data_IF_591734118083
#
_entry.id   IF_591734118083
#
_cell.length_a   1.000
_cell.length_b   1.000
_cell.length_c   1.000
_cell.angle_alpha   90.00
_cell.angle_beta   90.00
_cell.angle_gamma   90.00
#
_symmetry.space_group_name_H-M   'P 1'
#
loop_
_entity.id
_entity.type
_entity.pdbx_description
1 polymer ?
#
# COMPACT_ATOMS: atom_id res chain seq x y z
N UNK A 1 -17.44 -21.00 -12.33
CA UNK A 1 -18.28 -20.35 -11.72
C UNK A 1 -17.67 -20.19 -10.16
N UNK A 2 -18.01 -19.04 -9.42
CA UNK A 2 -17.38 -18.59 -8.08
C UNK A 2 -18.81 -19.08 -7.01
N UNK A 3 -18.85 -19.83 -6.23
CA UNK A 3 -19.64 -20.47 -5.57
C UNK A 3 -20.18 -19.25 -4.04
N UNK A 4 -20.70 -18.48 -4.59
CA UNK A 4 -21.63 -17.45 -3.92
C UNK A 4 -22.25 -17.80 -2.68
N UNK A 5 -22.18 -19.27 -2.22
CA UNK A 5 -22.94 -19.58 -1.25
C UNK A 5 -21.49 -19.92 -0.17
N UNK A 6 -20.70 -20.29 -0.88
CA UNK A 6 -19.57 -20.09 0.33
C UNK A 6 -18.73 -19.14 0.84
N UNK A 7 -19.18 -17.80 0.17
CA UNK A 7 -18.82 -16.72 0.60
C UNK A 7 -19.91 -15.87 1.36
N UNK A 8 -21.25 -16.41 1.40
CA UNK A 8 -21.87 -15.99 2.36
C UNK A 8 -22.06 -16.77 3.79
N UNK A 9 -21.64 -18.21 3.83
CA UNK A 9 -21.02 -18.83 4.82
C UNK A 9 -20.07 -18.43 5.42
N UNK A 10 -19.38 -17.54 5.33
CA UNK A 10 -18.26 -16.82 5.94
C UNK A 10 -18.76 -15.55 6.48
N UNK A 11 -19.78 -14.61 5.99
CA UNK A 11 -20.66 -13.96 6.41
C UNK A 11 -21.42 -13.70 7.36
N UNK A 12 -22.10 -15.15 8.49
CA UNK A 12 -23.16 -15.01 8.98
C UNK A 12 -22.74 -15.77 10.62
N UNK A 13 -21.12 -15.21 10.93
CA UNK A 13 -21.24 -15.41 12.52
C UNK A 13 -20.70 -14.07 13.36
N UNK A 14 -21.74 -13.05 12.95
CA UNK A 14 -21.45 -11.59 14.04
C UNK A 14 -21.58 -11.44 15.41
N UNK A 15 -21.59 -13.02 16.20
CA UNK A 15 -21.37 -13.05 17.55
C UNK A 15 -20.28 -12.58 17.94
N UNK A 16 -20.18 -11.43 18.77
CA UNK A 16 -19.13 -10.71 19.61
C UNK A 16 -18.06 -11.99 20.51
N UNK A 17 -17.90 -12.83 20.60
CA UNK A 17 -16.83 -13.09 21.09
C UNK A 17 -15.94 -12.75 22.28
N UNK A 18 -16.10 -12.47 23.33
CA UNK A 18 -15.46 -11.97 24.62
C UNK A 18 -13.63 -12.38 23.84
N UNK A 19 -13.32 -11.52 24.41
CA UNK A 19 -11.29 -12.14 24.17
C UNK A 19 -10.91 -12.63 25.62
N UNK A 20 -11.04 -14.32 25.84
CA UNK A 20 -10.45 -14.86 26.53
C UNK A 20 -10.26 -16.43 25.71
N UNK A 21 -9.39 -16.27 25.17
CA UNK A 21 -8.98 -17.71 24.97
C UNK A 21 -7.58 -17.70 23.69
N UNK A 22 -6.58 -17.98 24.70
CA UNK A 22 -5.24 -17.94 24.10
C UNK A 22 -4.99 -18.88 23.26
N UNK A 23 -5.66 -19.08 22.16
CA UNK A 23 -5.51 -20.15 20.79
C UNK A 23 -4.51 -19.96 20.52
N UNK A 24 -3.71 -21.35 20.79
CA UNK A 24 -2.33 -21.46 20.94
C UNK A 24 -2.42 -21.82 19.60
N UNK A 25 -1.64 -20.64 19.00
CA UNK A 25 -1.87 -20.63 17.07
C UNK A 25 -0.85 -21.32 16.50
N UNK A 26 -0.04 -22.44 17.24
CA UNK A 26 0.92 -23.18 16.57
C UNK A 26 1.88 -22.63 15.98
N UNK A 27 2.13 -21.19 16.53
CA UNK A 27 3.05 -20.59 15.94
C UNK A 27 4.22 -21.01 15.48
N UNK A 28 4.67 -20.96 14.19
CA UNK A 28 6.29 -21.50 14.69
C UNK A 28 7.36 -20.57 14.10
N UNK A 29 8.64 -21.01 14.02
CA UNK A 29 9.66 -19.85 14.34
C UNK A 29 9.77 -18.84 13.19
N UNK A 30 9.13 -19.19 11.76
CA UNK A 30 9.14 -18.58 10.28
C UNK A 30 7.91 -17.79 10.46
N UNK A 31 6.72 -18.02 11.28
CA UNK A 31 5.67 -16.70 11.35
C UNK A 31 5.74 -15.97 11.81
N UNK A 32 5.54 -14.53 11.04
CA UNK A 32 5.47 -13.34 10.85
C UNK A 32 3.65 -12.83 11.19
N UNK A 33 3.42 -11.98 12.54
CA UNK A 33 2.12 -11.63 12.83
C UNK A 33 2.68 -10.39 12.28
N UNK A 34 0.87 -9.77 11.64
CA UNK A 34 0.51 -8.01 11.77
C UNK A 34 0.09 -7.47 12.63
N UNK A 35 0.42 -6.85 13.46
CA UNK A 35 0.11 -6.52 14.61
C UNK A 35 -0.03 -5.02 14.87
N UNK A 36 -0.13 -4.27 13.49
CA UNK A 36 -1.40 -3.36 13.40
C UNK A 36 -1.06 -2.78 11.94
N UNK A 37 -2.25 -2.40 11.79
CA UNK A 37 -2.86 -1.86 10.01
C UNK A 37 -3.15 -0.42 9.92
N UNK A 38 -2.98 0.33 9.18
CA UNK A 38 -3.64 1.35 8.50
C UNK A 38 -3.87 1.50 7.50
N UNK A 39 -4.81 2.17 6.51
CA UNK A 39 -5.71 2.13 4.60
C UNK A 39 -6.19 3.29 4.65
N UNK A 40 -5.89 3.91 3.82
CA UNK A 40 -6.81 4.94 2.86
C UNK A 40 -7.20 4.62 1.53
N UNK A 41 -7.86 3.80 1.30
CA UNK A 41 -8.14 3.37 0.02
C UNK A 41 -9.35 4.06 -0.70
N UNK A 42 -9.23 4.83 -1.84
CA UNK A 42 -10.34 5.51 -2.58
C UNK A 42 -11.17 6.22 -1.74
N UNK A 43 -12.51 6.30 -1.29
CA UNK A 43 -13.16 7.09 -0.59
C UNK A 43 -12.93 6.71 0.96
N UNK A 44 -12.56 5.36 1.28
CA UNK A 44 -12.50 4.87 2.24
C UNK A 44 -10.82 5.86 3.49
N UNK A 45 -11.34 6.73 4.64
CA UNK A 45 -9.94 6.71 5.28
C UNK A 45 -9.37 5.89 6.36
N UNK A 46 -10.04 4.67 6.34
CA UNK A 46 -9.34 3.84 7.29
C UNK A 46 -9.55 2.23 6.20
N UNK A 47 -8.94 1.29 7.69
CA UNK A 47 -9.07 -0.30 7.27
C UNK A 47 -10.60 -0.47 7.31
N UNK A 48 -10.97 0.03 8.57
CA UNK A 48 -12.53 -0.27 8.94
C UNK A 48 -13.22 0.01 7.76
N UNK A 49 -13.18 1.61 7.79
CA UNK A 49 -14.26 1.61 6.47
C UNK A 49 -13.93 1.17 5.09
N UNK A 50 -12.77 0.81 4.65
CA UNK A 50 -12.29 -0.34 3.72
C UNK A 50 -13.21 -1.18 3.77
N UNK A 51 -13.13 -2.22 4.91
CA UNK A 51 -13.48 -3.62 4.86
C UNK A 51 -15.06 -3.34 4.78
N UNK A 52 -15.78 -1.97 5.34
CA UNK A 52 -17.03 -2.05 5.75
C UNK A 52 -17.66 -1.63 3.82
N UNK A 53 -16.95 -0.97 3.39
CA UNK A 53 -17.35 -0.76 1.63
C UNK A 53 -17.02 -2.44 0.99
N UNK A 54 -16.40 -3.15 1.23
CA UNK A 54 -15.96 -4.50 0.39
C UNK A 54 -17.31 -5.57 0.74
N UNK A 55 -17.47 -5.89 2.51
CA UNK A 55 -18.67 -6.48 3.19
C UNK A 55 -19.72 -5.84 2.29
N UNK A 56 -20.24 -4.78 2.22
CA UNK A 56 -21.53 -3.96 0.98
C UNK A 56 -21.84 -4.15 -0.62
N UNK A 57 -20.58 -4.72 -0.68
CA UNK A 57 -20.31 -4.99 -2.34
C UNK A 57 -20.10 -3.16 -2.47
N UNK A 58 -19.90 -2.62 -2.02
CA UNK A 58 -19.65 -1.21 -2.97
C UNK A 58 -18.68 -0.76 -3.84
N UNK A 59 -19.03 -0.37 -5.04
CA UNK A 59 -18.44 -0.15 -5.82
C UNK A 59 -17.55 1.47 -6.02
N UNK A 60 -16.35 1.61 -5.19
CA UNK A 60 -15.31 2.69 -4.80
C UNK A 60 -14.77 3.67 -6.35
N UNK A 61 -14.99 2.86 -8.01
CA UNK A 61 -14.70 3.47 -8.64
C UNK A 61 -15.87 4.90 -8.74
N UNK A 62 -15.21 6.08 -9.30
CA UNK A 62 -16.14 7.46 -9.43
C UNK A 62 -15.34 8.40 -10.04
N UNK A 63 -16.20 9.47 -10.11
CA UNK A 63 -15.47 10.40 -10.87
C UNK A 63 -14.47 11.16 -10.02
N UNK A 64 -13.57 12.28 -10.40
CA UNK A 64 -12.21 12.87 -9.91
C UNK A 64 -13.21 13.56 -9.23
N UNK A 65 -12.54 13.80 -7.73
CA UNK A 65 -13.28 14.65 -6.31
C UNK A 65 -13.43 16.04 -6.83
N UNK A 66 -14.32 16.58 -7.16
CA UNK A 66 -14.60 18.69 -6.97
C UNK A 66 -13.49 19.24 -6.50
N UNK A 67 -13.29 18.60 -5.03
CA UNK A 67 -12.62 19.46 -4.45
C UNK A 67 -10.83 19.06 -4.46
N UNK A 68 -10.25 18.89 -5.47
CA UNK A 68 -9.39 18.54 -5.90
C UNK A 68 -9.03 18.97 -7.42
N UNK A 69 -10.27 19.52 -8.33
CA UNK A 69 -9.90 19.84 -9.33
C UNK A 69 -9.19 20.75 -9.94
N UNK A 70 -9.27 21.97 -8.76
CA UNK A 70 -8.29 23.32 -9.31
C UNK A 70 -7.05 23.37 -9.19
N UNK A 71 -6.70 22.04 -8.61
CA UNK A 71 -5.14 21.99 -8.01
C UNK A 71 -4.57 20.87 -8.85
N UNK A 72 -5.23 20.02 -9.73
CA UNK A 72 -5.21 19.07 -10.59
C UNK A 72 -5.04 20.02 -11.91
N UNK A 73 -6.23 20.68 -11.82
CA UNK A 73 -6.18 21.74 -13.56
C UNK A 73 -4.84 22.77 -13.32
N UNK A 74 -4.37 23.29 -12.31
CA UNK A 74 -3.06 24.18 -11.98
C UNK A 74 -2.04 23.14 -12.40
N UNK A 75 -2.15 21.92 -11.86
CA UNK A 75 -0.50 21.03 -11.87
C UNK A 75 -0.66 20.95 -13.64
N UNK A 76 -1.73 20.51 -14.35
CA UNK A 76 -1.66 19.97 -15.50
C UNK A 76 -1.42 21.30 -16.40
N UNK A 77 -1.78 22.75 -16.00
CA UNK A 77 -1.80 23.65 -17.07
C UNK A 77 -0.04 23.70 -16.90
N UNK A 78 0.53 23.96 -15.77
CA UNK A 78 2.18 23.86 -15.17
C UNK A 78 2.71 22.72 -16.43
N UNK A 79 2.50 21.78 -16.04
CA UNK A 79 3.21 20.66 -16.84
C UNK A 79 3.17 20.86 -18.55
N UNK A 80 1.78 20.87 -19.05
CA UNK A 80 1.15 21.21 -20.44
C UNK A 80 1.51 22.28 -21.29
N UNK A 81 1.19 23.52 -20.30
CA UNK A 81 0.50 24.18 -20.64
C UNK A 81 -1.01 24.55 -21.50
N UNK A 82 -1.74 23.51 -21.35
CA UNK A 82 -3.22 23.57 -21.50
C UNK A 82 -4.09 23.21 -20.17
N UNK A 83 -5.48 23.33 -19.88
CA UNK A 83 -6.09 23.10 -18.81
C UNK A 83 -6.40 21.72 -18.99
N UNK A 84 -6.68 21.25 -17.44
CA UNK A 84 -7.03 19.87 -17.74
C UNK A 84 -8.42 19.62 -18.60
N UNK A 85 -8.63 18.42 -19.02
CA UNK A 85 -9.77 18.20 -19.69
C UNK A 85 -11.21 18.00 -18.87
N UNK A 86 -12.42 18.54 -19.06
CA UNK A 86 -13.43 18.17 -18.71
C UNK A 86 -13.72 16.82 -18.21
N UNK A 87 -13.37 15.96 -19.31
CA UNK A 87 -14.09 14.47 -19.45
C UNK A 87 -12.76 13.27 -18.77
N UNK A 88 -12.61 12.72 -17.51
CA UNK A 88 -11.69 12.28 -16.78
C UNK A 88 -12.11 11.13 -16.56
N UNK A 89 -11.15 10.11 -16.37
CA UNK A 89 -11.36 9.20 -16.33
C UNK A 89 -11.69 8.35 -14.98
N UNK A 90 -13.39 7.42 -14.60
CA UNK A 90 -13.21 7.69 -13.15
C UNK A 90 -12.44 6.29 -12.92
N UNK A 91 -12.15 6.83 -11.83
CA UNK A 91 -10.95 5.57 -10.99
C UNK A 91 -11.49 5.56 -9.54
N UNK A 92 -10.80 4.71 -8.35
CA UNK A 92 -10.94 4.72 -7.28
C UNK A 92 -9.84 6.05 -6.46
N UNK A 93 -10.61 7.41 -6.54
CA UNK A 93 -9.65 8.08 -5.84
C UNK A 93 -10.08 8.63 -4.47
N UNK A 94 -8.97 8.95 -3.80
CA UNK A 94 -8.77 9.50 -2.11
C UNK A 94 -9.66 10.61 -2.93
N UNK A 95 -10.26 11.03 -1.05
CA UNK A 95 -11.29 12.24 -1.57
C UNK A 95 -10.30 13.73 -0.79
N UNK A 96 -9.14 13.43 -0.28
CA UNK A 96 -8.14 14.74 -0.48
C UNK A 96 -6.81 14.11 -0.16
N UNK A 97 -5.52 14.63 -0.47
CA UNK A 97 -4.61 13.97 -0.07
C UNK A 97 -3.64 15.35 0.22
N UNK A 98 -4.14 16.82 0.02
CA UNK A 98 -3.59 17.81 0.67
C UNK A 98 -3.57 17.44 2.02
N UNK A 99 -4.54 17.72 3.27
CA UNK A 99 -4.50 17.06 5.05
C UNK A 99 -2.79 16.80 5.27
N UNK A 100 -2.70 17.56 6.16
CA UNK A 100 -1.20 16.85 6.87
C UNK A 100 -1.11 17.72 8.21
N UNK A 101 -1.22 17.01 9.11
CA UNK A 101 -0.57 17.52 10.68
C UNK A 101 1.00 17.93 10.59
N UNK A 102 1.59 18.81 10.30
CA UNK A 102 2.84 19.24 10.64
C UNK A 102 3.41 19.31 11.98
N UNK A 103 2.55 19.48 12.96
CA UNK A 103 2.66 19.73 14.00
C UNK A 103 3.17 18.22 14.92
N UNK A 104 2.20 17.48 14.57
CA UNK A 104 2.14 15.84 15.04
C UNK A 104 3.48 15.69 14.84
N UNK A 105 4.16 16.17 13.67
CA UNK A 105 5.68 15.31 13.51
C UNK A 105 6.91 16.40 13.82
N UNK A 106 6.12 17.23 14.39
CA UNK A 106 7.71 18.55 14.64
C UNK A 106 8.05 18.83 12.85
N UNK A 107 6.96 19.07 12.11
CA UNK A 107 7.90 19.61 10.46
C UNK A 107 7.54 21.14 10.67
N UNK A 108 8.44 22.02 10.39
CA UNK A 108 8.04 23.17 10.06
C UNK A 108 6.86 23.40 8.76
N UNK A 109 5.89 24.11 8.81
CA UNK A 109 4.75 24.64 8.05
C UNK A 109 5.56 24.45 6.45
N UNK A 110 6.45 25.36 6.33
CA UNK A 110 6.96 25.54 5.01
C UNK A 110 7.91 24.07 4.56
N UNK A 111 8.03 23.20 5.60
CA UNK A 111 9.03 22.10 4.91
C UNK A 111 7.98 20.96 4.60
N UNK A 112 6.82 21.41 5.39
CA UNK A 112 5.48 20.09 4.73
C UNK A 112 4.78 21.09 3.66
N UNK A 113 4.83 22.20 3.02
CA UNK A 113 4.34 22.65 1.75
C UNK A 113 4.99 21.90 0.57
N UNK A 114 6.45 21.94 1.00
CA UNK A 114 7.92 21.15 0.14
C UNK A 114 7.76 19.86 0.18
N UNK A 115 7.06 19.13 1.11
CA UNK A 115 6.61 17.89 0.16
C UNK A 115 5.69 17.57 -0.31
N UNK A 116 6.38 16.53 -0.86
CA UNK A 116 5.19 15.29 -1.66
C UNK A 116 3.85 14.79 -1.14
N UNK A 117 2.83 14.72 -1.39
CA UNK A 117 1.56 14.68 -0.55
C UNK A 117 1.90 12.81 -0.64
N UNK A 118 2.32 11.96 -0.76
CA UNK A 118 3.10 10.87 -0.80
C UNK A 118 3.67 10.85 0.05
N UNK A 119 4.97 11.66 0.66
CA UNK A 119 5.45 11.40 1.74
C UNK A 119 4.37 11.70 3.24
N UNK A 120 3.59 12.61 3.35
CA UNK A 120 2.75 13.25 4.17
C UNK A 120 1.94 11.86 4.37
N UNK A 121 0.98 11.89 3.86
CA UNK A 121 0.08 10.62 4.10
C UNK A 121 0.73 9.30 3.80
N UNK A 122 1.79 9.33 3.47
CA UNK A 122 2.64 8.02 4.11
C UNK A 122 2.67 8.03 6.03
N UNK A 123 3.51 9.00 6.10
CA UNK A 123 3.35 9.29 7.32
C UNK A 123 2.32 9.37 8.39
N UNK A 124 1.63 9.91 7.93
CA UNK A 124 -0.02 9.76 8.98
C UNK A 124 -0.33 8.57 9.11
N UNK A 125 -0.34 7.94 8.05
CA UNK A 125 -0.69 5.89 7.62
C UNK A 125 0.45 4.97 8.57
N UNK A 126 1.75 5.00 8.32
CA UNK A 126 2.33 4.35 9.27
C UNK A 126 2.09 4.91 10.76
N UNK A 127 2.10 6.34 10.85
CA UNK A 127 1.85 6.12 12.39
C UNK A 127 0.41 5.47 12.45
N UNK A 128 -0.73 5.60 12.24
CA UNK A 128 -1.59 5.39 12.48
C UNK A 128 -1.96 3.86 12.94
N UNK A 129 -0.90 2.99 11.85
CA UNK A 129 -0.45 1.34 11.83
C UNK A 129 0.00 1.28 13.48
N UNK A 130 1.06 2.17 13.62
CA UNK A 130 2.00 2.23 14.54
C UNK A 130 1.42 2.61 16.24
N UNK A 131 0.17 3.05 15.76
CA UNK A 131 -0.59 3.16 17.19
C UNK A 131 -2.05 2.57 17.53
N UNK A 132 -1.85 1.53 15.98
CA UNK A 132 -3.01 0.15 15.79
C UNK A 132 -2.08 -1.07 16.60
N UNK A 133 -0.93 -0.86 16.47
CA UNK A 133 0.08 -1.42 16.93
C UNK A 133 0.50 -1.23 18.22
N UNK A 134 -0.13 -0.98 18.87
CA UNK A 134 0.50 -0.05 20.63
C UNK A 134 1.84 0.77 20.42
N UNK A 135 2.24 0.84 19.78
CA UNK A 135 4.12 1.39 19.39
C UNK A 135 3.63 2.96 19.46
N UNK A 136 3.07 3.29 19.91
CA UNK A 136 3.10 4.74 19.99
C UNK A 136 4.35 5.37 20.70
N UNK A 137 4.62 7.30 20.50
CA UNK A 137 5.52 7.93 21.07
C UNK A 137 7.18 7.83 20.36
N UNK A 138 7.49 7.49 21.74
CA UNK A 138 9.07 6.94 21.61
C UNK A 138 9.75 5.67 21.81
N UNK A 139 8.81 4.65 22.00
CA UNK A 139 8.67 3.53 22.08
C UNK A 139 9.88 2.78 21.30
N UNK A 140 9.86 3.10 20.02
CA UNK A 140 10.73 2.54 19.30
C UNK A 140 12.04 3.37 18.71
N UNK A 141 12.05 4.49 19.57
CA UNK A 141 13.65 5.14 19.12
C UNK A 141 14.71 4.24 19.76
N UNK A 142 16.02 4.11 18.59
CA UNK A 142 17.20 3.48 19.14
C UNK A 142 16.46 1.80 18.96
N UNK A 143 15.37 1.43 18.27
CA UNK A 143 15.49 -0.14 17.95
C UNK A 143 15.79 -0.55 16.74
N UNK A 144 15.88 -1.68 16.08
CA UNK A 144 16.11 -1.95 14.77
C UNK A 144 15.06 -2.67 14.40
N UNK A 145 14.19 -1.56 14.23
CA UNK A 145 12.92 -1.35 13.46
C UNK A 145 13.13 -1.30 11.96
N UNK A 146 13.01 -1.41 10.69
CA UNK A 146 12.74 -1.13 9.31
C UNK A 146 11.70 -0.88 9.02
N UNK A 147 11.77 -0.25 7.92
CA UNK A 147 10.81 0.65 6.80
C UNK A 147 10.79 -0.01 5.78
N UNK A 148 10.24 -0.72 4.94
CA UNK A 148 10.11 -1.39 3.65
C UNK A 148 8.65 -0.62 3.02
N UNK A 149 8.71 0.08 1.64
CA UNK A 149 7.65 1.27 1.27
C UNK A 149 8.05 0.50 -0.56
N UNK A 150 7.14 0.09 -0.72
CA UNK A 150 6.58 -0.33 -2.30
C UNK A 150 5.80 0.86 -2.76
N UNK A 151 6.55 1.08 -4.00
CA UNK A 151 5.89 2.50 -4.71
C UNK A 151 6.88 2.54 -6.13
N UNK A 152 6.07 2.65 -6.98
CA UNK A 152 6.89 3.05 -8.60
C UNK A 152 6.80 4.37 -8.93
N UNK A 153 7.14 5.11 -7.68
CA UNK A 153 7.70 6.85 -7.76
C UNK A 153 6.34 7.82 -7.63
N UNK A 154 6.71 9.00 -6.89
CA UNK A 154 5.83 9.97 -6.76
C UNK A 154 5.87 10.64 -8.13
N UNK A 155 5.20 11.12 -8.41
CA UNK A 155 4.78 12.38 -9.91
C UNK A 155 6.14 13.49 -10.36
N UNK A 156 6.17 13.94 -8.71
CA UNK A 156 7.43 14.82 -8.71
C UNK A 156 6.64 16.52 -8.88
N UNK A 157 5.62 16.20 -10.10
CA UNK A 157 5.06 17.44 -10.45
C UNK A 157 4.30 18.42 -9.97
N UNK A 158 4.07 18.17 -8.57
CA UNK A 158 3.99 18.74 -7.21
C UNK A 158 4.38 19.84 -6.67
N UNK A 159 5.43 19.53 -7.10
CA UNK A 159 6.86 20.57 -6.07
C UNK A 159 6.89 21.65 -7.36
N UNK A 160 7.40 23.09 -6.95
CA UNK A 160 7.80 24.09 -8.15
C UNK A 160 9.68 23.48 -8.85
N UNK A 161 9.82 24.03 -9.46
CA UNK A 161 11.22 23.51 -9.73
C UNK A 161 12.59 24.18 -9.16
N UNK A 162 13.39 23.21 -8.03
CA UNK A 162 13.99 23.87 -7.33
C UNK A 162 15.05 25.01 -7.75
N UNK A 163 15.61 25.08 -8.97
CA UNK A 163 16.49 26.32 -9.14
C UNK A 163 15.26 27.73 -9.06
N UNK A 164 13.74 27.67 -8.94
CA UNK A 164 13.30 29.35 -8.73
C UNK A 164 13.00 29.24 -7.06
N UNK A 165 13.56 28.34 -6.08
CA UNK A 165 13.69 28.61 -4.76
C UNK A 165 15.03 28.82 -4.29
N UNK A 166 14.79 29.64 -2.93
CA UNK A 166 16.06 30.55 -2.41
C UNK A 166 16.65 29.05 -1.96
N UNK A 167 17.96 29.30 -2.08
CA UNK A 167 18.81 28.33 -1.41
C UNK A 167 18.55 27.39 0.03
N UNK A 168 18.40 28.25 0.56
CA UNK A 168 17.54 27.47 2.05
C UNK A 168 16.46 26.57 1.79
N UNK A 169 15.64 26.59 0.84
CA UNK A 169 14.50 26.03 0.29
C UNK A 169 14.88 24.87 -0.12
N UNK A 170 15.86 25.29 -1.28
CA UNK A 170 16.12 24.16 -2.18
C UNK A 170 16.41 22.87 -1.54
N UNK A 171 17.05 22.29 -0.84
CA UNK A 171 17.60 21.20 0.03
C UNK A 171 16.28 20.47 0.68
N UNK A 172 15.49 21.26 1.02
CA UNK A 172 13.99 20.75 1.89
C UNK A 172 13.03 20.75 0.81
N UNK A 173 13.29 21.18 -0.45
CA UNK A 173 12.31 20.41 -1.77
C UNK A 173 12.93 19.60 -2.74
N UNK A 174 14.05 19.07 -2.51
CA UNK A 174 15.28 18.28 -2.63
C UNK A 174 14.13 17.36 -2.51
N UNK A 175 14.82 17.08 -1.21
CA UNK A 175 14.06 15.94 0.42
C UNK A 175 12.58 15.56 0.11
N UNK A 176 11.65 16.71 -0.27
CA UNK A 176 10.67 16.53 -0.74
C UNK A 176 10.07 15.68 -1.84
N UNK A 177 11.16 15.92 -2.48
CA UNK A 177 10.95 14.81 -3.78
C UNK A 177 11.19 13.65 -3.98
N UNK A 178 12.43 13.29 -3.32
CA UNK A 178 13.02 12.07 -3.07
C UNK A 178 12.10 10.85 -2.79
N UNK A 179 12.06 9.92 -3.43
CA UNK A 179 11.47 8.57 -2.80
C UNK A 179 11.60 7.83 -1.88
N UNK A 180 13.18 8.00 -2.13
CA UNK A 180 13.65 6.93 -1.37
C UNK A 180 13.41 7.50 0.07
N UNK A 181 13.10 9.15 0.90
CA UNK A 181 13.00 9.90 1.55
C UNK A 181 11.50 9.24 1.97
N UNK A 182 10.53 9.01 1.30
CA UNK A 182 9.39 8.72 2.06
C UNK A 182 9.65 7.44 3.05
N UNK A 183 10.43 6.37 2.98
CA UNK A 183 10.82 5.68 3.59
C UNK A 183 11.65 6.09 5.19
N UNK A 184 12.60 6.97 4.22
CA UNK A 184 13.90 7.60 5.41
C UNK A 184 13.38 8.51 6.43
N UNK A 185 12.27 9.12 6.06
CA UNK A 185 11.56 9.88 6.75
C UNK A 185 11.14 9.69 7.97
N UNK A 186 10.35 8.76 8.12
CA UNK A 186 9.74 8.15 9.18
C UNK A 186 11.13 7.23 9.68
N UNK A 187 11.47 6.71 9.43
CA UNK A 187 12.95 6.26 10.04
C UNK A 187 13.59 7.56 10.67
N UNK A 188 14.00 8.30 10.38
CA UNK A 188 14.51 9.44 11.36
C UNK A 188 13.54 10.28 12.06
N UNK A 189 12.10 10.34 11.77
CA UNK A 189 11.35 11.19 12.84
C UNK A 189 10.96 9.83 14.27
N UNK A 190 10.96 8.74 13.78
CA UNK A 190 10.82 7.67 15.32
C UNK A 190 12.56 6.78 15.34
N UNK A 191 13.40 8.03 14.96
CA UNK A 191 14.98 7.37 15.03
C UNK A 191 14.80 6.09 15.19
N UNK A 192 14.60 5.63 14.11
CA UNK A 192 15.35 3.98 14.09
C UNK A 192 16.68 3.47 13.70
N UNK A 193 16.96 2.16 13.70
CA UNK A 193 18.33 2.02 13.48
C UNK A 193 18.12 0.97 12.51
N UNK A 194 17.13 0.08 11.99
CA UNK A 194 16.94 -0.54 10.82
C UNK A 194 16.96 -0.06 9.55
N UNK A 195 17.11 -0.79 8.43
CA UNK A 195 16.65 -0.39 6.97
C UNK A 195 15.38 0.50 6.83
N UNK A 196 15.96 1.42 6.00
CA UNK A 196 14.78 2.22 5.09
C UNK A 196 14.96 2.25 3.89
N UNK A 197 13.75 1.55 3.43
CA UNK A 197 13.88 0.79 1.76
C UNK A 197 12.58 1.13 0.87
N UNK A 198 12.64 1.87 0.05
CA UNK A 198 12.18 1.80 -0.79
C UNK A 198 11.99 0.46 -1.96
N UNK A 199 10.96 0.46 -2.83
CA UNK A 199 11.14 -1.03 -3.21
C UNK A 199 10.10 -0.48 -4.69
N UNK A 200 10.91 -0.86 -5.70
CA UNK A 200 10.12 -0.69 -7.04
C UNK A 200 10.20 -2.00 -7.41
N UNK A 201 8.72 -2.51 -7.99
CA UNK A 201 8.68 -4.08 -8.81
C UNK A 201 7.31 -3.37 -9.47
N UNK A 202 7.22 -2.47 -10.04
CA UNK A 202 5.64 -1.74 -10.41
C UNK A 202 4.35 -2.35 -9.27
N UNK A 203 3.44 -2.83 -9.99
CA UNK A 203 2.20 -3.40 -9.37
C UNK A 203 2.46 -3.88 -8.21
N UNK A 204 3.59 -4.94 -8.22
CA UNK A 204 3.90 -5.82 -7.35
C UNK A 204 4.63 -5.10 -5.97
N UNK A 205 5.14 -4.02 -6.47
CA UNK A 205 6.15 -3.29 -5.10
C UNK A 205 5.52 -3.78 -3.87
N UNK A 206 4.22 -3.36 -3.45
CA UNK A 206 4.20 -3.39 -1.88
C UNK A 206 4.53 -4.95 -1.36
N UNK A 207 3.97 -5.68 -2.26
CA UNK A 207 4.10 -7.57 -1.66
C UNK A 207 5.45 -7.52 -1.89
N UNK A 208 6.21 -6.87 -2.22
CA UNK A 208 7.79 -7.50 -2.58
C UNK A 208 8.35 -6.92 -1.09
N UNK A 209 7.75 -5.60 -0.95
CA UNK A 209 8.30 -5.16 0.42
C UNK A 209 8.24 -5.82 1.46
N UNK A 210 6.81 -6.36 1.91
CA UNK A 210 6.02 -7.01 2.56
C UNK A 210 7.20 -8.82 2.61
N UNK A 211 7.64 -8.73 1.48
CA UNK A 211 8.27 -10.33 1.33
C UNK A 211 9.41 -9.52 2.14
N UNK A 212 9.91 -8.52 1.60
CA UNK A 212 11.65 -8.18 2.08
C UNK A 212 11.54 -8.03 3.79
N UNK A 213 10.33 -7.16 4.14
CA UNK A 213 10.64 -7.09 5.84
C UNK A 213 10.51 -9.05 6.45
N UNK A 214 9.54 -9.60 6.05
CA UNK A 214 9.50 -11.02 6.43
C UNK A 214 10.67 -11.77 6.48
N UNK A 215 11.68 -11.38 5.21
CA UNK A 215 13.09 -12.26 5.55
C UNK A 215 13.71 -11.86 6.44
N UNK A 216 13.91 -10.21 6.73
CA UNK A 216 14.66 -9.67 7.40
C UNK A 216 14.00 -9.93 8.71
N UNK A 217 12.83 -9.91 9.15
CA UNK A 217 12.50 -10.31 10.22
C UNK A 217 12.63 -11.74 10.89
N UNK A 218 12.71 -12.56 9.68
CA UNK A 218 12.99 -14.15 10.03
C UNK A 218 14.71 -14.81 10.33
N UNK A 219 15.57 -13.60 9.71
CA UNK A 219 16.48 -13.27 9.69
C UNK A 219 17.25 -12.99 11.14
N UNK A 220 16.64 -12.43 11.61
CA UNK A 220 16.31 -11.23 13.08
C UNK A 220 17.68 -10.26 12.83
N UNK A 221 17.61 -9.86 11.56
CA UNK A 221 18.11 -8.35 10.83
C UNK A 221 17.44 -7.11 11.43
N UNK A 222 16.24 -7.63 11.25
CA UNK A 222 14.90 -6.46 12.37
C UNK A 222 14.42 -6.98 13.39
N UNK A 223 13.89 -6.22 14.56
CA UNK A 223 12.87 -7.04 15.82
C UNK A 223 11.41 -5.92 15.03
N UNK A 224 11.37 -5.51 13.97
CA UNK A 224 9.86 -4.89 13.76
C UNK A 224 10.26 -4.39 12.44
N UNK A 225 9.19 -4.37 11.69
CA UNK A 225 9.24 -3.89 10.19
C UNK A 225 7.85 -2.63 10.41
N UNK A 226 8.12 -1.96 9.65
CA UNK A 226 6.65 -1.22 8.86
C UNK A 226 6.51 -1.14 7.31
N UNK A 227 5.92 -1.95 6.96
CA UNK A 227 5.68 -2.68 5.58
C UNK A 227 4.66 -1.03 5.28
N UNK A 228 5.23 -0.46 3.82
CA UNK A 228 3.70 0.65 3.13
C UNK A 228 3.58 -0.05 1.97
N UNK A 229 2.93 0.45 1.01
CA UNK A 229 2.72 0.84 -0.46
C UNK A 229 1.79 1.84 -0.20
N UNK A 230 1.86 2.58 -2.03
CA UNK A 230 1.37 3.84 -1.59
C UNK A 230 1.37 3.85 -3.14
N UNK A 231 0.47 4.50 -3.65
CA UNK A 231 -0.07 5.20 -4.88
C UNK A 231 -0.75 6.18 -4.95
N UNK A 232 -0.48 7.62 -5.71
CA UNK A 232 -1.48 8.87 -5.91
C UNK A 232 -1.42 8.89 -7.16
N UNK A 233 -2.25 9.54 -7.82
CA UNK A 233 -2.52 10.37 -8.91
C UNK A 233 -2.99 12.05 -8.73
N UNK A 234 -2.12 12.69 -8.70
CA UNK A 234 -2.40 14.11 -8.71
C UNK A 234 -2.99 14.74 -9.77
N UNK A 235 -2.69 14.40 -10.63
CA UNK A 235 -3.14 14.85 -12.40
C UNK A 235 -4.02 13.58 -12.19
N UNK A 236 -5.65 13.59 -12.78
CA UNK A 236 -6.27 12.16 -13.23
C UNK A 236 -6.01 12.17 -15.08
N UNK A 237 -5.97 10.90 -15.01
CA UNK A 237 -5.99 10.92 -16.63
C UNK A 237 -7.16 11.51 -17.32
N UNK A 238 -6.98 11.59 -18.67
CA UNK A 238 -8.47 11.95 -19.21
C UNK A 238 -9.20 10.50 -19.71
N UNK A 239 -10.05 11.04 -19.77
CA UNK A 239 -11.57 9.24 -20.12
C UNK A 239 -10.82 9.34 -21.87
N UNK A 240 -10.96 7.76 -22.03
CA UNK A 240 -10.18 7.59 -23.67
C UNK A 240 -8.86 7.20 -23.51
N UNK A 241 -8.01 7.68 -22.22
CA UNK A 241 -6.19 7.24 -22.31
C UNK A 241 -6.44 6.22 -21.94
N UNK A 242 -5.32 5.58 -22.27
CA UNK A 242 -4.99 4.10 -22.14
C UNK A 242 -3.87 3.86 -21.86
N UNK A 243 -3.52 4.37 -20.50
CA UNK A 243 -1.46 4.58 -20.56
C UNK A 243 -1.09 2.90 -20.32
N UNK A 244 -0.12 2.99 -20.98
CA UNK A 244 0.68 1.33 -20.84
C UNK A 244 -0.12 0.52 -21.77
N UNK A 245 -1.08 0.46 -22.40
CA UNK A 245 -2.08 -0.14 -22.91
C UNK A 245 -2.49 -1.38 -22.72
N UNK A 246 -3.01 -1.20 -21.15
CA UNK A 246 -3.35 -2.30 -20.12
C UNK A 246 -4.45 -1.91 -19.20
N UNK A 247 -4.63 -0.56 -19.19
CA UNK A 247 -5.90 0.12 -18.68
C UNK A 247 -7.25 -0.13 -19.21
N UNK A 248 -8.20 -0.45 -18.68
CA UNK A 248 -9.71 -0.15 -19.14
C UNK A 248 -10.22 0.58 -19.23
N UNK A 249 -11.11 0.75 -20.56
CA UNK A 249 -11.44 2.10 -21.43
C UNK A 249 -12.57 2.77 -20.21
N UNK A 250 -13.50 2.20 -19.40
CA UNK A 250 -14.53 2.78 -18.27
C UNK A 250 -13.42 2.90 -17.07
N UNK A 251 -12.25 2.74 -17.49
CA UNK A 251 -11.94 2.69 -15.46
C UNK A 251 -11.98 1.51 -14.73
N UNK A 252 -12.81 0.73 -14.92
CA UNK A 252 -13.33 -0.33 -14.21
C UNK A 252 -12.72 -2.02 -14.57
N UNK A 253 -12.17 -2.82 -13.62
CA UNK A 253 -11.40 -3.87 -13.46
C UNK A 253 -12.63 -4.83 -13.22
N UNK A 254 -13.15 -5.73 -14.52
CA UNK A 254 -14.03 -6.93 -14.63
C UNK A 254 -13.21 -8.04 -14.97
N UNK A 255 -12.36 -8.54 -13.37
CA UNK A 255 -11.70 -9.71 -13.00
C UNK A 255 -12.55 -10.92 -13.03
N UNK A 256 -11.99 -11.63 -14.40
CA UNK A 256 -12.96 -13.24 -14.20
C UNK A 256 -13.93 -13.25 -15.16
N UNK A 257 -14.22 -11.76 -15.63
CA UNK A 257 -15.80 -11.40 -16.33
C UNK A 257 -15.42 -11.30 -18.28
N UNK A 258 -16.25 -11.78 -18.51
CA UNK A 258 -16.12 -11.65 -20.14
C UNK A 258 -16.42 -10.36 -20.45
N UNK A 259 -16.54 -9.05 -19.95
CA UNK A 259 -16.25 -8.24 -20.07
C UNK A 259 -14.75 -7.22 -20.01
N UNK A 260 -13.82 -8.62 -19.61
CA UNK A 260 -12.88 -8.04 -19.49
C UNK A 260 -11.77 -7.32 -20.32
N UNK A 261 -11.65 -5.93 -20.37
CA UNK A 261 -11.07 -5.53 -21.35
C UNK A 261 -9.76 -4.35 -20.81
N UNK A 262 -9.47 -4.56 -19.34
CA UNK A 262 -8.12 -3.99 -19.07
C UNK A 262 -8.45 -3.85 -16.98
N UNK A 263 -7.33 -3.15 -16.78
CA UNK A 263 -7.26 -2.70 -15.15
C UNK A 263 -7.49 -1.21 -15.46
N UNK A 264 -8.70 -1.16 -14.31
CA UNK A 264 -9.26 0.17 -13.63
C UNK A 264 -7.65 0.42 -12.70
N UNK A 265 -7.52 1.80 -12.21
CA UNK A 265 -6.70 2.20 -11.43
C UNK A 265 -7.46 2.90 -10.29
N UNK A 266 -6.66 2.71 -9.40
CA UNK A 266 -7.02 3.41 -7.88
C UNK A 266 -5.88 4.03 -6.84
N UNK A 267 -5.95 5.44 -6.36
CA UNK A 267 -5.18 5.89 -5.31
C UNK A 267 -5.39 5.03 -3.84
N UNK A 268 -4.50 4.81 -3.25
CA UNK A 268 -4.56 4.32 -1.87
C UNK A 268 -2.93 4.34 -1.38
N UNK A 269 -3.08 4.65 0.29
CA UNK A 269 -1.56 4.53 1.06
C UNK A 269 -2.14 3.23 2.51
N UNK A 270 -1.09 2.40 2.56
CA UNK A 270 -1.31 0.91 3.24
C UNK A 270 -0.34 1.13 3.82
N UNK A 271 -0.41 0.73 5.26
CA UNK A 271 0.36 0.53 6.04
C UNK A 271 0.49 -0.38 7.32
N UNK A 272 1.38 -1.61 7.42
CA UNK A 272 1.53 -2.64 8.34
C UNK A 272 2.54 -2.75 9.25
N UNK A 273 2.09 -2.95 10.26
CA UNK A 273 3.41 -3.02 11.09
C UNK A 273 3.87 -4.87 11.59
N UNK A 274 5.13 -5.66 11.19
CA UNK A 274 5.07 -6.97 11.23
C UNK A 274 6.19 -7.16 12.26
N UNK A 275 5.94 -8.10 12.82
CA UNK A 275 6.98 -8.75 13.94
C UNK A 275 6.85 -10.02 14.14
N UNK A 276 7.83 -10.75 14.53
CA UNK A 276 7.70 -12.22 14.61
C UNK A 276 6.53 -12.86 14.98
N UNK A 277 5.88 -13.84 14.81
CA UNK A 277 4.58 -14.10 15.58
C UNK A 277 5.19 -14.80 17.05
N UNK A 278 6.30 -15.35 17.50
CA UNK A 278 6.37 -15.61 18.69
C UNK A 278 6.26 -14.68 19.49
N UNK A 279 7.28 -13.96 19.26
CA UNK A 279 7.83 -12.44 20.01
C UNK A 279 6.49 -11.49 20.01
N UNK A 280 5.75 -11.28 19.22
CA UNK A 280 3.96 -10.37 19.33
C UNK A 280 3.61 -11.45 20.30
N UNK A 281 3.76 -12.32 20.83
CA UNK A 281 2.71 -13.18 21.47
C UNK A 281 3.04 -13.12 23.00
N UNK A 282 4.58 -12.89 23.11
CA UNK A 282 5.29 -13.12 24.45
C UNK A 282 5.12 -11.64 24.79
N UNK A 283 5.24 -10.66 24.25
CA UNK A 283 4.86 -9.23 23.91
C UNK A 283 3.39 -8.49 24.57
N UNK A 284 2.87 -9.64 24.17
CA UNK A 284 0.98 -9.71 24.20
C UNK A 284 0.65 -8.54 23.84
N UNK A 285 1.64 -8.69 22.17
CA UNK A 285 0.72 -7.54 20.98
C UNK A 285 -0.51 -8.11 20.10
N UNK A 286 -1.87 -6.99 20.11
CA UNK A 286 -2.75 -7.33 19.61
C UNK A 286 -2.02 -7.66 17.62
N UNK A 287 -2.72 -8.88 17.74
CA UNK A 287 -2.34 -10.22 16.37
C UNK A 287 -3.98 -9.98 15.54
N UNK A 288 -3.50 -9.26 13.97
CA UNK A 288 -4.56 -9.35 13.07
C UNK A 288 -4.70 -10.42 12.27
N UNK A 289 -3.83 -10.90 11.96
CA UNK A 289 -3.33 -12.00 11.49
C UNK A 289 -2.01 -12.52 11.12
N UNK A 290 -1.98 -13.53 10.84
CA UNK A 290 -0.16 -14.38 10.60
C UNK A 290 0.07 -14.58 9.23
N UNK A 291 1.15 -13.96 8.42
CA UNK A 291 1.76 -14.47 7.50
C UNK A 291 2.25 -16.03 7.49
N UNK A 292 2.17 -17.01 7.00
CA UNK A 292 2.81 -18.36 7.02
C UNK A 292 3.62 -18.49 6.07
N UNK A 293 3.77 -18.32 4.73
CA UNK A 293 4.85 -18.16 3.60
C UNK A 293 4.73 -16.58 2.56
N UNK A 294 6.01 -16.50 2.15
CA UNK A 294 6.25 -15.73 1.35
C UNK A 294 6.46 -16.34 -0.12
N UNK A 295 7.13 -16.32 -0.92
CA UNK A 295 7.49 -16.46 -2.24
C UNK A 295 7.67 -15.27 -3.60
N UNK A 296 9.12 -15.26 -3.79
CA UNK A 296 9.12 -14.09 -4.58
C UNK A 296 9.91 -14.74 -6.04
N UNK A 297 9.58 -14.50 -7.04
CA UNK A 297 10.50 -15.17 -8.69
C UNK A 297 10.18 -14.23 -9.55
N UNK A 298 10.32 -14.35 -10.33
CA UNK A 298 10.57 -13.64 -11.85
C UNK A 298 9.82 -14.75 -13.29
N UNK A 299 9.28 -13.99 -13.92
CA UNK A 299 8.78 -14.80 -15.43
C UNK A 299 9.95 -15.49 -16.38
N UNK A 300 10.74 -14.72 -16.24
CA UNK A 300 11.94 -14.85 -17.17
C UNK A 300 11.77 -14.71 -18.40
N UNK A 301 12.15 -15.22 -19.60
CA UNK A 301 11.72 -15.17 -21.06
C UNK A 301 10.35 -15.63 -20.88
N UNK A 302 9.07 -14.68 -21.52
CA UNK A 302 8.04 -15.02 -22.40
C UNK A 302 7.61 -14.68 -23.75
N UNK A 303 6.33 -14.55 -24.14
CA UNK A 303 5.82 -14.12 -25.10
C UNK A 303 6.13 -12.62 -25.96
N UNK A 304 6.66 -12.02 -24.71
CA UNK A 304 6.82 -10.16 -24.32
C UNK A 304 7.32 -10.04 -23.11
N UNK A 305 7.53 -8.96 -22.90
CA UNK A 305 8.16 -7.94 -21.75
C UNK A 305 7.17 -7.88 -20.45
N UNK A 306 6.23 -7.33 -21.25
CA UNK A 306 4.64 -7.56 -19.99
C UNK A 306 4.05 -8.59 -19.96
N UNK A 307 4.09 -9.77 -21.00
CA UNK A 307 3.28 -11.26 -21.12
C UNK A 307 3.12 -11.71 -19.65
N UNK A 308 2.40 -12.21 -19.17
CA UNK A 308 2.66 -13.39 -17.75
C UNK A 308 2.99 -14.54 -18.92
N UNK A 309 3.86 -15.14 -17.13
CA UNK A 309 4.14 -16.57 -17.62
C UNK A 309 3.68 -17.07 -16.47
N UNK A 310 2.30 -18.26 -17.35
CA UNK A 310 1.80 -19.28 -16.23
C UNK A 310 2.01 -20.32 -15.35
N UNK A 311 3.40 -20.31 -16.26
CA UNK A 311 4.36 -21.28 -15.20
C UNK A 311 5.08 -21.28 -14.31
N UNK A 312 5.23 -20.08 -14.73
CA UNK A 312 6.35 -19.15 -13.50
C UNK A 312 5.40 -18.64 -12.04
N UNK A 313 4.01 -18.11 -12.46
CA UNK A 313 3.28 -18.23 -11.46
C UNK A 313 2.94 -19.27 -10.21
N UNK A 314 2.44 -20.63 -11.79
CA UNK A 314 1.91 -21.36 -10.92
C UNK A 314 3.46 -22.22 -10.14
N UNK A 315 4.58 -22.16 -10.48
CA UNK A 315 5.57 -22.29 -9.28
C UNK A 315 5.82 -21.68 -8.14
N UNK A 316 5.71 -20.08 -8.42
CA UNK A 316 5.87 -19.02 -7.63
C UNK A 316 4.52 -19.47 -5.94
N UNK A 317 3.39 -20.13 -6.78
CA UNK A 317 2.40 -19.94 -5.48
C UNK A 317 2.61 -21.27 -5.01
N UNK A 318 3.15 -22.62 -5.98
CA UNK A 318 3.92 -23.70 -4.74
C UNK A 318 5.15 -23.65 -3.70
N UNK A 319 6.18 -22.81 -4.69
CA UNK A 319 7.00 -22.19 -3.35
C UNK A 319 6.14 -21.44 -2.43
N UNK A 320 5.28 -20.43 -2.30
CA UNK A 320 4.41 -20.09 -0.92
C UNK A 320 3.93 -20.84 0.42
N UNK A 321 3.07 -21.69 -0.64
CA UNK A 321 2.59 -23.01 -0.03
C UNK A 321 3.87 -23.69 0.67
N UNK A 322 4.84 -24.37 0.24
CA UNK A 322 5.74 -24.66 0.81
C UNK A 322 6.82 -24.02 2.11
N UNK A 323 6.65 -23.01 1.56
CA UNK A 323 7.19 -21.91 2.83
C UNK A 323 6.51 -21.83 3.85
N UNK A 324 4.80 -21.63 3.54
CA UNK A 324 3.82 -21.66 4.86
C UNK A 324 4.00 -23.24 5.38
N UNK A 325 4.42 -24.30 4.99
CA UNK A 325 3.90 -25.50 5.48
C UNK A 325 2.23 -25.85 5.40
N UNK A 326 1.45 -25.14 4.37
CA UNK A 326 0.31 -25.58 4.20
C UNK A 326 -0.31 -26.27 3.21
N UNK A 327 -0.97 -27.65 3.37
CA UNK A 327 -1.55 -27.73 2.17
C UNK A 327 -2.47 -27.19 0.78
N UNK A 328 -2.39 -27.17 0.32
CA UNK A 328 -3.54 -25.93 -0.82
C UNK A 328 -4.75 -26.59 -0.40
N UNK A 329 -5.33 -27.51 -0.10
CA UNK A 329 -6.79 -28.20 0.28
C UNK A 329 -7.05 -27.30 1.32
N UNK A 330 -6.38 -26.62 2.23
CA UNK A 330 -6.67 -25.94 3.47
C UNK A 330 -7.22 -24.05 2.93
N UNK A 331 -6.61 -23.96 1.61
CA UNK A 331 -7.06 -22.48 1.49
C UNK A 331 -8.52 -22.31 0.78
N UNK A 332 -8.58 -21.33 1.41
CA UNK A 332 -10.18 -21.18 1.97
C UNK A 332 -10.68 -19.96 0.55
N UNK A 333 -9.83 -19.27 0.68
CA UNK A 333 -9.73 -17.86 -0.14
C UNK A 333 -8.37 -17.84 -0.98
N UNK A 334 -8.68 -17.06 -1.90
CA UNK A 334 -7.21 -16.81 -3.04
C UNK A 334 -7.78 -14.73 -3.34
N UNK A 335 -7.14 -14.18 -3.41
CA UNK A 335 -7.14 -12.67 -3.84
C UNK A 335 -5.86 -12.91 -4.83
N UNK A 336 -6.33 -13.07 -6.17
CA UNK A 336 -5.68 -12.91 -6.81
C UNK A 336 -5.44 -11.27 -8.18
N UNK A 337 -3.77 -11.29 -8.70
CA UNK A 337 -4.14 -10.29 -8.86
C UNK A 337 -5.04 -9.42 -10.13
N UNK A 338 -5.97 -10.52 -10.86
CA UNK A 338 -7.17 -10.20 -11.03
C UNK A 338 -7.05 -8.38 -12.02
N UNK A 339 -6.12 -8.99 -13.03
CA UNK A 339 -5.63 -7.15 -13.52
C UNK A 339 -7.28 -7.07 -15.38
N UNK A 340 -7.68 -8.10 -15.14
CA UNK A 340 -8.73 -8.21 -16.42
C UNK A 340 -8.43 -8.16 -18.05
N UNK A 341 -6.69 -8.08 -18.01
CA UNK A 341 -6.30 -7.81 -19.27
C UNK A 341 -6.69 -9.03 -20.14
N UNK A 342 -7.06 -8.71 -21.32
CA UNK A 342 -7.63 -9.82 -22.31
C UNK A 342 -6.70 -11.01 -22.62
#
# INVERSE_FOLDING_TARGET
MLNVKALEALLVDDTPQSPTETTNLGATESDIAVVGMSARIGEAESAEAFWQALRAGRDMVREFPEGRRDDANQLHLEAKGIPLSTSLLELGYLDRVDQFDPERFGIAPREAELMDPAQRLFLTVAMNALEDAGYGGTSLAGTRAGVYVGSYGIDGSYLPDVDTLKPASAGVAIAGKVNSIIASRLSYWLNLRGPAVMVDTACSSSLAAAILACRELRSRTVDLAIVGGLRLGLVPPEAGSHPLGVAAAGGRTFSFDARADGTGGGEGVVALVLKRARQALDDGDHIHGIIRGVAMNQDGASNGLTAPNAGSQAALIREAWRDAGVSPESVSYVEAHGTATP
#
